data_IF_770807960546
#
_entry.id   IF_770807960546
#
_cell.length_a   1.000
_cell.length_b   1.000
_cell.length_c   1.000
_cell.angle_alpha   90.00
_cell.angle_beta   90.00
_cell.angle_gamma   90.00
#
_symmetry.space_group_name_H-M   'P 1'
#
loop_
_entity.id
_entity.type
_entity.pdbx_description
1 polymer ?
#
# COMPACT_ATOMS: atom_id res chain seq x y z
N UNK A 1 8.97 -10.71 0.72
CA UNK A 1 7.96 -10.07 1.54
C UNK A 1 6.41 -10.32 0.74
N UNK A 2 5.34 -11.17 1.21
CA UNK A 2 4.12 -11.11 0.79
C UNK A 2 3.51 -9.46 0.53
N UNK A 3 3.97 -8.84 2.07
CA UNK A 3 3.44 -7.37 2.07
C UNK A 3 4.44 -6.23 2.55
N UNK A 4 4.83 -5.23 1.69
CA UNK A 4 5.24 -4.17 2.28
C UNK A 4 4.79 -2.81 2.72
N UNK A 5 3.67 -2.91 2.99
CA UNK A 5 3.26 -2.19 4.03
C UNK A 5 3.85 -0.81 4.55
N UNK A 6 4.54 -1.34 5.05
CA UNK A 6 5.38 -0.77 6.40
C UNK A 6 6.60 0.49 5.71
N UNK A 7 6.99 0.11 4.29
CA UNK A 7 7.66 0.67 3.93
C UNK A 7 7.03 1.85 2.98
N UNK A 8 7.84 3.44 2.72
CA UNK A 8 7.38 4.63 2.16
C UNK A 8 8.45 4.73 0.79
N UNK A 9 7.88 4.93 -0.72
CA UNK A 9 8.44 5.38 -1.53
C UNK A 9 8.84 6.59 -0.95
N UNK A 10 8.96 7.61 -0.45
CA UNK A 10 9.37 8.69 0.10
C UNK A 10 10.81 8.77 0.30
N UNK A 11 11.05 7.39 1.13
CA UNK A 11 12.82 7.27 1.73
C UNK A 11 13.61 7.01 0.37
N UNK A 12 13.05 6.60 -0.67
CA UNK A 12 13.80 6.20 -1.93
C UNK A 12 14.21 7.02 -3.15
N UNK A 13 13.03 8.20 -3.17
CA UNK A 13 13.26 9.17 -4.01
C UNK A 13 14.65 10.11 -4.52
N UNK A 14 14.88 9.88 -5.65
CA UNK A 14 16.16 10.37 -6.08
C UNK A 14 15.89 11.68 -6.88
N UNK A 15 16.20 13.09 -6.29
CA UNK A 15 15.92 14.01 -6.73
C UNK A 15 16.39 14.65 -7.53
N UNK A 16 17.62 14.21 -8.37
CA UNK A 16 18.37 14.65 -8.80
C UNK A 16 18.12 13.71 -10.49
N UNK A 17 17.21 12.71 -10.59
CA UNK A 17 16.93 12.00 -11.60
C UNK A 17 16.39 12.38 -12.35
N UNK A 18 17.38 12.36 -13.83
CA UNK A 18 17.05 13.01 -15.04
C UNK A 18 15.68 13.26 -16.09
N UNK A 19 15.08 11.81 -14.88
CA UNK A 19 13.19 11.57 -15.72
C UNK A 19 12.55 12.66 -15.05
N UNK A 20 12.44 13.26 -13.70
CA UNK A 20 12.07 14.51 -13.39
C UNK A 20 12.30 15.62 -14.47
N UNK A 21 13.92 16.23 -15.23
CA UNK A 21 13.72 17.36 -15.82
C UNK A 21 12.95 17.16 -17.15
N UNK A 22 13.30 15.86 -17.63
CA UNK A 22 13.01 15.57 -19.20
C UNK A 22 11.39 15.43 -18.89
N UNK A 23 10.28 14.77 -18.08
CA UNK A 23 8.92 14.99 -17.78
C UNK A 23 8.72 16.36 -17.42
N UNK A 24 9.44 16.97 -16.69
CA UNK A 24 8.93 18.81 -17.02
C UNK A 24 8.97 19.28 -17.98
N UNK A 25 10.58 19.05 -18.80
CA UNK A 25 10.20 19.60 -19.86
C UNK A 25 8.85 19.32 -20.71
N UNK A 26 8.56 17.89 -20.75
CA UNK A 26 7.26 17.77 -21.18
C UNK A 26 5.86 18.19 -21.41
N UNK A 27 6.15 19.05 -19.80
CA UNK A 27 4.66 19.55 -19.82
C UNK A 27 4.54 18.98 -19.07
N UNK A 28 4.73 17.81 -17.73
CA UNK A 28 4.23 17.15 -16.75
C UNK A 28 4.56 17.78 -15.72
N UNK A 29 4.04 18.05 -14.61
CA UNK A 29 4.33 19.01 -13.32
C UNK A 29 4.09 17.96 -11.98
N UNK A 30 3.33 17.02 -11.95
CA UNK A 30 3.18 16.00 -10.67
C UNK A 30 2.66 15.03 -11.13
N UNK A 31 3.62 14.21 -9.93
CA UNK A 31 3.68 12.50 -10.60
C UNK A 31 3.12 12.00 -9.34
N UNK A 32 2.35 10.71 -9.35
CA UNK A 32 2.74 9.86 -8.30
C UNK A 32 3.97 8.98 -8.73
N UNK A 33 4.66 8.47 -7.63
CA UNK A 33 5.92 7.74 -7.60
C UNK A 33 4.86 6.46 -7.03
N UNK A 34 4.81 4.91 -7.56
CA UNK A 34 4.66 3.92 -6.64
C UNK A 34 5.69 2.79 -6.48
N UNK A 35 5.72 1.97 -5.63
CA UNK A 35 6.28 0.72 -5.35
C UNK A 35 6.08 -0.11 -6.53
N UNK A 36 7.52 -1.02 -6.74
CA UNK A 36 7.92 -2.15 -8.00
C UNK A 36 5.94 -3.12 -7.57
N UNK A 37 5.80 -3.99 -8.49
CA UNK A 37 4.38 -4.55 -8.92
C UNK A 37 5.22 -5.85 -8.42
N UNK A 38 5.71 -6.40 -7.70
CA UNK A 38 6.72 -7.72 -7.24
C UNK A 38 5.84 -8.24 -5.89
N UNK A 39 5.07 -7.57 -5.06
CA UNK A 39 4.32 -7.76 -3.78
C UNK A 39 2.39 -7.43 -4.43
N UNK A 40 1.80 -8.74 -3.65
CA UNK A 40 0.61 -8.06 -3.68
C UNK A 40 -0.17 -6.94 -3.19
N UNK A 41 0.69 -6.87 -1.80
CA UNK A 41 0.72 -5.54 -1.24
C UNK A 41 1.92 -4.33 -1.33
N UNK A 42 2.01 -4.00 -2.26
CA UNK A 42 3.41 -2.80 -2.29
C UNK A 42 3.66 -2.22 -1.13
N UNK A 43 4.64 -1.46 -0.95
CA UNK A 43 4.40 0.03 -0.31
C UNK A 43 3.72 1.51 -0.80
N UNK A 44 3.88 1.99 0.54
CA UNK A 44 3.05 3.49 0.74
C UNK A 44 3.75 4.17 -0.70
N UNK A 45 2.70 5.08 -1.46
CA UNK A 45 3.18 5.74 -2.45
C UNK A 45 3.60 6.94 -2.35
N UNK A 46 4.02 7.87 -3.10
CA UNK A 46 3.67 9.60 -3.07
C UNK A 46 3.54 10.10 -3.96
N UNK A 47 3.15 11.25 -3.80
CA UNK A 47 2.84 12.31 -4.94
C UNK A 47 3.91 13.49 -5.02
N UNK A 48 4.22 13.95 -5.67
CA UNK A 48 5.52 14.84 -5.90
C UNK A 48 5.40 16.08 -6.88
N UNK A 49 5.79 16.77 -6.68
CA UNK A 49 5.26 18.46 -7.87
C UNK A 49 7.36 18.05 -8.42
N UNK A 50 7.27 18.23 -9.94
CA UNK A 50 8.19 17.89 -10.09
C UNK A 50 8.82 19.35 -10.39
N UNK A 51 9.91 19.57 -9.29
CA UNK A 51 10.88 20.66 -9.15
C UNK A 51 12.42 20.44 -9.56
N UNK A 52 12.90 20.66 -10.53
CA UNK A 52 14.20 20.04 -10.72
C UNK A 52 15.05 20.76 -10.39
N UNK A 53 16.35 20.57 -8.89
CA UNK A 53 17.39 20.96 -8.00
C UNK A 53 16.92 20.97 -7.13
N UNK A 54 15.29 20.69 -6.67
CA UNK A 54 14.65 20.62 -5.32
C UNK A 54 15.20 19.76 -4.26
N UNK A 55 15.37 20.23 -2.63
CA UNK A 55 15.55 18.93 -2.30
C UNK A 55 13.90 17.94 -1.94
N UNK A 56 14.41 17.17 -1.59
CA UNK A 56 13.33 15.92 -1.42
C UNK A 56 12.03 16.35 -0.73
N UNK A 57 12.26 17.24 0.45
CA UNK A 57 10.93 18.04 1.27
C UNK A 57 10.29 18.94 -0.07
N UNK A 58 11.23 19.26 -0.56
CA UNK A 58 10.40 20.56 -1.66
C UNK A 58 9.38 20.24 -2.55
N UNK A 59 9.50 18.72 -2.89
CA UNK A 59 9.35 17.98 -4.24
C UNK A 59 7.98 17.22 -3.58
N UNK A 60 7.81 16.55 -1.99
CA UNK A 60 6.40 15.97 -1.70
C UNK A 60 5.28 17.57 -2.24
N UNK A 61 4.52 16.44 -2.02
CA UNK A 61 2.93 17.17 -2.15
C UNK A 61 2.02 16.90 -1.10
N UNK A 62 2.85 18.28 -0.23
CA UNK A 62 1.93 18.24 0.92
C UNK A 62 -0.07 18.56 0.95
N UNK A 63 -0.12 17.71 1.28
CA UNK A 63 -1.99 17.42 1.61
C UNK A 63 -2.90 16.98 0.34
N UNK A 64 -1.64 15.92 -0.18
CA UNK A 64 -1.84 14.99 -1.26
C UNK A 64 -2.21 13.53 -0.64
N UNK A 65 -3.22 13.03 -1.12
CA UNK A 65 -4.26 11.80 -0.41
C UNK A 65 -3.09 11.25 -0.32
N UNK A 66 -3.13 9.84 0.97
CA UNK A 66 -2.17 9.03 0.76
C UNK A 66 -2.31 7.70 0.13
N UNK A 67 -1.74 7.12 -0.75
CA UNK A 67 -1.50 5.88 -1.83
C UNK A 67 -0.99 5.01 -1.06
N UNK A 68 -1.57 3.57 -1.75
CA UNK A 68 -0.55 2.36 -1.39
C UNK A 68 -0.65 1.80 -2.63
N UNK A 69 0.67 1.07 -3.38
CA UNK A 69 0.89 0.22 -4.19
C UNK A 69 0.13 -1.31 -3.96
N UNK A 70 -1.00 -1.92 -4.80
CA UNK A 70 -1.22 -3.29 -4.97
C UNK A 70 -0.61 -3.59 -6.32
N UNK A 71 -0.74 -4.57 -6.27
CA UNK A 71 -0.13 -5.37 -7.84
C UNK A 71 -1.18 -6.94 -8.22
N UNK A 72 -1.29 -7.44 -8.86
CA UNK A 72 -1.82 -8.91 -9.26
C UNK A 72 -1.19 -9.10 -10.92
N UNK A 73 -1.51 -10.37 -11.44
CA UNK A 73 -0.96 -11.02 -12.45
C UNK A 73 0.39 -12.07 -12.29
N UNK A 74 0.87 -12.18 -13.03
CA UNK A 74 2.31 -12.80 -13.05
C UNK A 74 2.98 -12.24 -12.23
N UNK A 75 3.50 -11.07 -11.78
CA UNK A 75 4.41 -10.35 -11.27
C UNK A 75 4.44 -10.99 -9.77
N UNK A 76 3.52 -10.75 -9.26
CA UNK A 76 3.30 -11.10 -7.72
C UNK A 76 3.84 -12.52 -7.65
N UNK A 77 3.12 -13.35 -8.14
CA UNK A 77 3.50 -15.08 -8.18
C UNK A 77 4.62 -15.53 -7.84
N UNK A 78 5.84 -14.83 -8.37
CA UNK A 78 6.93 -15.39 -8.06
C UNK A 78 7.33 -16.88 -9.06
N UNK A 79 6.40 -17.75 -9.35
CA UNK A 79 6.59 -18.62 -10.03
C UNK A 79 7.82 -19.10 -11.79
N UNK A 80 7.74 -17.94 -12.04
CA UNK A 80 8.70 -17.25 -13.01
C UNK A 80 10.21 -16.92 -12.57
N UNK A 81 10.30 -16.75 -11.08
CA UNK A 81 11.56 -16.77 -10.72
C UNK A 81 12.25 -17.72 -10.53
N UNK A 82 13.46 -18.14 -11.00
CA UNK A 82 14.29 -18.83 -10.72
C UNK A 82 15.09 -19.13 -9.84
N UNK A 83 15.13 -18.23 -8.99
CA UNK A 83 15.79 -18.34 -7.55
C UNK A 83 14.97 -17.81 -6.21
N UNK A 84 13.73 -17.69 -6.79
CA UNK A 84 12.63 -17.50 -5.23
C UNK A 84 11.95 -18.65 -5.27
N UNK A 85 11.75 -19.01 -4.58
CA UNK A 85 10.09 -19.95 -3.91
C UNK A 85 10.02 -19.08 -2.59
N UNK A 86 8.84 -18.49 -3.15
CA UNK A 86 7.94 -17.73 -1.95
C UNK A 86 6.68 -17.88 -2.38
N UNK A 87 5.61 -18.01 -1.19
CA UNK A 87 4.50 -17.66 -1.31
C UNK A 87 4.07 -16.35 -1.43
N UNK A 88 3.11 -15.58 -3.05
CA UNK A 88 2.26 -16.80 -3.25
C UNK A 88 2.84 -17.09 -5.04
N UNK A 89 2.70 -18.50 -5.29
CA UNK A 89 2.63 -18.81 -6.44
C UNK A 89 1.73 -19.53 -7.70
N UNK A 90 0.72 -18.81 -7.47
CA UNK A 90 -0.90 -19.02 -7.99
C UNK A 90 -1.19 -17.99 -8.13
N UNK A 91 -2.57 -17.43 -8.75
CA UNK A 91 -3.57 -16.90 -8.57
C UNK A 91 -4.67 -17.29 -6.94
N UNK A 92 -4.67 -18.27 -6.83
CA UNK A 92 -5.32 -18.66 -5.57
C UNK A 92 -4.06 -18.13 -4.38
N UNK A 93 -3.16 -18.13 -4.19
CA UNK A 93 -1.85 -17.49 -3.51
C UNK A 93 -2.30 -16.67 -3.21
N UNK A 94 -2.56 -15.61 -4.66
CA UNK A 94 -2.77 -13.70 -4.61
C UNK A 94 -3.62 -14.06 -3.57
N UNK A 95 -4.97 -14.02 -4.13
CA UNK A 95 -6.19 -14.24 -3.20
C UNK A 95 -6.09 -14.12 -1.98
N UNK A 96 -5.32 -15.48 -1.17
CA UNK A 96 -5.29 -15.47 0.06
C UNK A 96 -4.61 -14.59 0.94
N UNK A 97 -3.30 -13.97 -0.12
CA UNK A 97 -2.83 -13.21 0.90
C UNK A 97 -3.21 -11.61 0.71
N UNK A 98 -4.21 -11.06 -0.04
CA UNK A 98 -4.88 -10.38 0.45
C UNK A 98 -6.38 -10.64 1.76
N UNK A 99 -6.61 -11.74 1.74
CA UNK A 99 -7.49 -12.13 2.90
C UNK A 99 -6.91 -12.06 3.59
N UNK A 100 -5.92 -13.03 4.17
CA UNK A 100 -5.41 -12.64 5.25
C UNK A 100 -5.22 -11.54 6.02
N UNK A 101 -4.11 -10.54 4.89
CA UNK A 101 -3.88 -8.86 5.57
C UNK A 101 -5.09 -8.06 5.92
N UNK A 102 -5.89 -8.30 4.70
CA UNK A 102 -7.26 -7.68 5.43
C UNK A 102 -7.78 -8.27 7.02
N UNK A 103 -8.03 -9.55 7.11
CA UNK A 103 -8.55 -9.77 8.37
C UNK A 103 -7.66 -9.47 9.63
N UNK A 104 -6.05 -9.37 9.44
CA UNK A 104 -5.59 -9.11 10.20
C UNK A 104 -5.64 -7.91 10.40
N UNK A 105 -5.74 -6.97 9.65
CA UNK A 105 -5.82 -5.75 9.59
C UNK A 105 -6.95 -5.07 10.42
N UNK A 106 -7.99 -5.83 10.19
CA UNK A 106 -9.44 -5.90 10.84
C UNK A 106 -9.25 -6.07 12.21
N UNK A 107 -8.71 -6.95 12.81
CA UNK A 107 -8.55 -7.57 13.86
C UNK A 107 -7.57 -6.51 14.73
N UNK A 108 -6.43 -6.09 13.87
CA UNK A 108 -5.90 -5.20 14.33
C UNK A 108 -6.54 -3.67 14.92
N UNK A 109 -7.47 -2.98 14.28
CA UNK A 109 -7.87 -2.19 13.98
C UNK A 109 -9.46 -2.20 15.36
N UNK A 110 -10.04 -3.26 15.63
CA UNK A 110 -10.61 -3.76 16.47
C UNK A 110 -9.88 -3.50 17.58
N UNK A 111 -8.81 -4.56 18.00
CA UNK A 111 -7.95 -4.17 19.33
C UNK A 111 -7.66 -3.11 20.02
N UNK A 112 -7.10 -1.39 18.85
CA UNK A 112 -6.87 -0.66 19.19
C UNK A 112 -8.51 0.31 19.09
N UNK A 113 -9.48 0.01 18.80
CA UNK A 113 -10.97 0.42 19.05
C UNK A 113 -11.29 0.13 20.41
N UNK A 114 -11.45 -0.94 20.42
CA UNK A 114 -11.59 -1.12 21.91
C UNK A 114 -11.12 -1.14 22.62
N UNK A 115 -9.19 -0.94 23.17
CA UNK A 115 -8.57 -0.02 23.86
C UNK A 115 -8.92 1.32 24.06
N UNK A 116 -8.95 1.70 23.06
CA UNK A 116 -9.10 3.04 23.01
C UNK A 116 -10.53 3.88 23.36
N UNK A 117 -11.52 2.77 23.12
CA UNK A 117 -12.88 2.81 24.43
C UNK A 117 -12.67 2.93 25.55
N UNK A 118 -11.92 2.41 25.79
CA UNK A 118 -11.66 2.55 27.79
C UNK A 118 -11.67 3.84 28.57
N UNK A 119 -12.41 3.94 29.75
CA UNK A 119 -11.62 4.63 30.46
C UNK A 119 -9.97 4.84 31.42
N UNK A 120 -9.50 5.84 31.75
CA UNK A 120 -8.33 5.57 32.09
C UNK A 120 -8.01 4.85 33.72
N UNK A 121 -8.97 4.35 34.32
CA UNK A 121 -9.18 3.19 35.55
C UNK A 121 -9.26 1.83 34.75
N UNK A 122 -9.74 1.84 33.67
CA UNK A 122 -9.35 -0.02 32.80
C UNK A 122 -7.98 -0.04 31.98
N UNK A 123 -7.97 1.38 31.60
CA UNK A 123 -6.29 1.07 30.78
C UNK A 123 -5.41 0.91 31.58
N UNK A 124 -5.71 1.38 33.18
CA UNK A 124 -4.53 1.02 34.03
C UNK A 124 -4.21 -0.56 34.05
N UNK A 125 -5.08 -1.36 34.00
CA UNK A 125 -5.34 -2.91 33.60
C UNK A 125 -4.93 -3.91 32.31
N UNK A 126 -5.24 -3.02 31.51
CA UNK A 126 -4.95 -3.72 30.08
C UNK A 126 -3.52 -3.18 29.21
N UNK A 127 -3.14 -4.50 29.17
CA UNK A 127 -1.75 -3.47 28.24
C UNK A 127 -2.35 -2.61 26.88
N UNK A 128 -1.72 -2.26 27.12
CA UNK A 128 -1.63 -1.42 25.20
C UNK A 128 -1.91 -2.31 23.82
N UNK A 129 -2.21 -1.97 23.17
CA UNK A 129 -1.97 -3.02 21.79
C UNK A 129 -0.85 -2.57 21.45
N UNK A 130 0.49 -3.48 20.81
CA UNK A 130 1.83 -2.82 19.94
C UNK A 130 1.11 -2.47 18.69
N UNK A 131 1.85 -0.92 18.21
CA UNK A 131 1.56 -0.50 17.33
C UNK A 131 2.63 -1.34 16.27
N UNK A 132 1.80 -1.23 14.96
CA UNK A 132 2.47 -2.65 13.91
C UNK A 132 1.80 -1.69 12.59
N UNK A 133 2.97 -0.72 12.13
CA UNK A 133 2.83 -0.26 10.50
C UNK A 133 2.33 -0.80 9.26
N UNK A 134 2.41 -2.17 9.54
CA UNK A 134 1.68 -2.78 8.47
C UNK A 134 0.32 -2.63 8.57
N UNK A 135 0.04 -3.36 9.55
CA UNK A 135 -1.29 -3.35 9.89
C UNK A 135 -2.18 -1.55 10.10
N UNK A 136 -1.45 -1.06 10.57
CA UNK A 136 -2.32 0.37 10.47
C UNK A 136 -2.49 0.91 9.27
N UNK A 137 -1.28 0.73 7.87
CA UNK A 137 -1.45 1.29 6.92
C UNK A 137 -2.74 0.46 6.20
N UNK A 138 -2.86 -0.82 6.53
CA UNK A 138 -3.79 -1.14 5.79
C UNK A 138 -5.20 -1.04 6.45
N UNK A 139 -5.46 -1.01 7.96
CA UNK A 139 -6.71 -0.68 8.78
C UNK A 139 -6.78 0.91 8.12
N UNK A 140 -5.74 2.05 7.87
CA UNK A 140 -6.07 2.91 7.13
C UNK A 140 -6.62 2.92 5.82
N UNK A 141 -6.74 1.87 4.78
CA UNK A 141 -8.07 1.50 3.78
C UNK A 141 -9.08 0.79 4.38
N UNK A 142 -9.12 0.32 5.20
CA UNK A 142 -10.11 0.01 5.79
C UNK A 142 -11.35 1.54 6.45
N UNK A 143 -10.63 2.34 6.84
CA UNK A 143 -11.21 3.24 7.33
C UNK A 143 -11.44 4.31 6.26
N UNK A 144 -11.19 3.71 4.92
CA UNK A 144 -11.36 5.26 3.58
C UNK A 144 -10.49 6.52 4.05
N UNK A 145 -8.93 6.37 4.42
CA UNK A 145 -8.12 7.02 4.65
C UNK A 145 -6.83 6.86 3.78
N UNK A 146 -6.87 5.81 3.24
CA UNK A 146 -5.66 5.10 2.76
C UNK A 146 -6.32 4.85 1.16
N UNK A 147 -5.99 5.00 -0.08
CA UNK A 147 -6.49 5.28 -1.37
C UNK A 147 -5.53 4.05 -1.97
N UNK A 148 -5.88 3.07 -2.97
CA UNK A 148 -5.61 1.98 -3.52
C UNK A 148 -4.72 2.40 -4.87
N UNK A 149 -3.87 1.82 -6.10
CA UNK A 149 -3.27 2.10 -7.01
C UNK A 149 -3.05 0.71 -6.93
N UNK A 150 -3.78 -0.41 -8.14
CA UNK A 150 -3.60 -1.74 -8.31
C UNK A 150 -2.83 -1.57 -9.91
N UNK A 151 -1.75 -2.46 -10.08
CA UNK A 151 -1.72 -3.07 -11.14
C UNK A 151 -1.97 -4.27 -11.49
N UNK A 152 -2.94 -4.16 -12.67
CA UNK A 152 -3.63 -5.40 -13.40
C UNK A 152 -4.10 -5.80 -14.84
N UNK A 153 -3.79 -6.52 -15.30
CA UNK A 153 -4.20 -6.87 -16.99
C UNK A 153 -4.67 -8.37 -17.28
N UNK A 154 -5.35 -8.95 -16.22
CA UNK A 154 -6.38 -9.40 -16.10
C UNK A 154 -7.66 -9.74 -15.64
N UNK A 155 -8.61 -9.76 -16.05
CA UNK A 155 -9.77 -9.04 -15.69
C UNK A 155 -10.53 -10.38 -14.85
N UNK A 156 -10.01 -11.60 -14.74
CA UNK A 156 -10.31 -12.47 -13.55
C UNK A 156 -9.39 -12.11 -11.77
N UNK A 157 -8.59 -11.37 -12.67
CA UNK A 157 -7.71 -11.20 -11.27
C UNK A 157 -8.11 -10.12 -10.64
N UNK A 158 -8.95 -8.88 -11.90
CA UNK A 158 -9.38 -7.51 -10.62
C UNK A 158 -10.81 -7.95 -10.79
N UNK A 159 -11.46 -8.87 -11.12
CA UNK A 159 -12.56 -9.46 -10.05
C UNK A 159 -12.65 -9.79 -8.65
N UNK A 160 -11.78 -10.84 -8.95
CA UNK A 160 -10.94 -11.40 -7.35
C UNK A 160 -10.77 -10.18 -6.35
N UNK A 161 -10.46 -9.09 -6.76
CA UNK A 161 -9.71 -8.22 -5.49
C UNK A 161 -10.70 -7.18 -5.56
N UNK A 162 -11.84 -6.91 -6.51
CA UNK A 162 -13.21 -5.84 -6.25
C UNK A 162 -13.80 -7.25 -5.39
N UNK A 163 -14.02 -8.24 -5.24
CA UNK A 163 -15.04 -9.01 -4.39
C UNK A 163 -14.13 -9.27 -3.17
N UNK A 164 -13.10 -9.03 -3.12
CA UNK A 164 -11.86 -9.13 -1.77
C UNK A 164 -12.31 -7.39 -1.09
N UNK A 165 -12.29 -6.65 -1.72
CA UNK A 165 -12.84 -5.03 -1.38
C UNK A 165 -13.99 -4.93 -0.76
N UNK A 166 -15.20 -5.70 -1.80
CA UNK A 166 -16.43 -5.64 -1.42
C UNK A 166 -16.69 -6.48 0.28
N UNK A 167 -15.81 -7.78 0.29
CA UNK A 167 -16.25 -8.24 1.24
C UNK A 167 -15.37 -7.64 2.84
N UNK A 168 -14.18 -6.76 2.80
CA UNK A 168 -13.79 -6.02 3.84
C UNK A 168 -14.58 -4.66 3.84
N UNK A 169 -15.76 -4.11 2.89
CA UNK A 169 -15.97 -2.77 2.92
C UNK A 169 -14.75 -1.53 2.41
N UNK A 170 -13.78 -2.11 1.59
CA UNK A 170 -13.00 -0.77 0.86
C UNK A 170 -12.89 -0.67 -0.30
N UNK A 171 -12.17 0.68 -0.86
CA UNK A 171 -12.45 0.39 -2.24
C UNK A 171 -11.18 -0.09 -2.90
N UNK A 172 -11.05 -0.18 -4.33
CA UNK A 172 -10.26 0.00 -5.40
C UNK A 172 -10.07 1.67 -6.13
N UNK A 173 -9.12 2.35 -5.70
CA UNK A 173 -9.22 3.97 -6.62
C UNK A 173 -8.94 3.51 -8.17
N UNK A 174 -7.98 2.63 -8.19
CA UNK A 174 -7.45 2.83 -9.48
C UNK A 174 -6.73 1.31 -9.80
N UNK A 175 -6.78 1.02 -11.00
CA UNK A 175 -6.50 -0.37 -11.87
C UNK A 175 -5.93 -0.02 -12.83
#
# INVERSE_FOLDING_TARGET
>A
HNSSAEVSIEDVIEPDDIGLFRDLAGGVTTIQILHGSANPIGGRSAIIKLKWGAPIDELLFKGADPFIKFALGENVKQSNWSSYSRFPQTRMGVEQVFVDYFQRAKEYGQRWTNYNGLSKKQKNNVKQPRYDIEMETLWEILKSERFISSHSYVQSEINMLMKVAERYGFRINTF
#
